data_IF_787782535745
#
_entry.id   IF_787782535745
#
_cell.length_a   1.000
_cell.length_b   1.000
_cell.length_c   1.000
_cell.angle_alpha   90.00
_cell.angle_beta   90.00
_cell.angle_gamma   90.00
#
_symmetry.space_group_name_H-M   'P 1'
#
loop_
_entity.id
_entity.type
_entity.pdbx_description
1 polymer ?
#
# COMPACT_ATOMS: atom_id res chain seq x y z
N UNK A 1 -29.84 20.51 34.89
CA UNK A 1 -28.55 19.92 34.39
C UNK A 1 -27.56 20.44 33.33
N UNK A 2 -26.63 20.54 33.42
CA UNK A 2 -26.15 21.56 32.04
C UNK A 2 -26.07 20.19 31.27
N UNK A 3 -26.74 21.42 30.15
CA UNK A 3 -26.97 20.33 28.74
C UNK A 3 -25.55 19.95 27.84
N UNK A 4 -24.58 20.58 28.27
CA UNK A 4 -23.39 20.25 27.83
C UNK A 4 -23.23 18.55 28.02
N UNK A 5 -23.38 18.24 28.98
CA UNK A 5 -22.90 16.50 29.21
C UNK A 5 -23.60 15.91 28.16
N UNK A 6 -24.59 16.48 27.63
CA UNK A 6 -25.57 15.49 26.56
C UNK A 6 -25.65 15.95 25.47
N UNK A 7 -24.11 16.49 24.74
CA UNK A 7 -23.76 16.97 23.75
C UNK A 7 -23.42 15.81 23.02
N UNK A 8 -22.32 14.98 23.32
CA UNK A 8 -21.62 14.01 22.79
C UNK A 8 -22.91 12.71 22.44
N UNK A 9 -23.67 12.30 23.69
CA UNK A 9 -24.78 11.28 23.14
C UNK A 9 -25.96 11.77 22.26
N UNK A 10 -26.58 13.08 22.17
CA UNK A 10 -26.99 13.61 21.80
C UNK A 10 -26.69 13.35 20.13
N UNK A 11 -25.37 13.55 19.77
CA UNK A 11 -24.97 13.42 18.62
C UNK A 11 -24.85 11.78 17.83
N UNK A 12 -24.26 10.97 18.59
CA UNK A 12 -24.16 9.85 19.04
C UNK A 12 -25.82 8.97 18.05
N UNK A 13 -26.20 9.62 19.24
CA UNK A 13 -27.54 9.25 19.03
C UNK A 13 -28.21 9.76 17.79
N UNK A 14 -28.51 10.36 17.15
CA UNK A 14 -28.80 11.03 15.94
C UNK A 14 -27.73 10.66 14.68
N UNK A 15 -26.73 10.14 14.75
CA UNK A 15 -26.16 9.54 13.74
C UNK A 15 -26.42 8.50 13.42
N UNK A 16 -26.69 7.51 14.59
CA UNK A 16 -27.06 5.69 14.90
C UNK A 16 -28.27 5.69 14.41
N UNK A 17 -28.94 6.47 13.54
CA UNK A 17 -30.60 6.12 13.47
C UNK A 17 -31.56 5.64 15.10
N UNK A 18 -30.60 5.35 16.18
CA UNK A 18 -31.66 5.15 17.39
C UNK A 18 -32.19 6.08 18.17
N UNK A 19 -33.01 5.30 18.54
CA UNK A 19 -34.18 6.14 19.19
C UNK A 19 -33.41 6.40 20.86
N UNK A 20 -33.27 7.61 21.09
CA UNK A 20 -32.47 8.30 22.97
C UNK A 20 -33.06 7.26 23.62
N UNK A 21 -32.16 6.63 24.72
CA UNK A 21 -32.08 5.42 25.60
C UNK A 21 -32.21 6.72 27.11
N UNK A 22 -32.42 5.55 28.30
CA UNK A 22 -32.23 6.06 29.62
C UNK A 22 -32.34 7.62 30.01
N UNK A 23 -31.42 8.42 30.41
CA UNK A 23 -31.14 9.66 30.70
C UNK A 23 -31.25 10.56 29.67
N UNK A 24 -30.41 10.14 28.36
CA UNK A 24 -30.63 11.20 27.72
C UNK A 24 -32.50 11.85 26.90
N UNK A 25 -33.29 10.24 26.86
CA UNK A 25 -34.37 10.36 26.63
C UNK A 25 -35.43 11.14 27.30
N UNK A 26 -35.44 10.98 28.83
CA UNK A 26 -35.93 12.08 29.98
C UNK A 26 -35.38 13.32 29.98
N UNK A 27 -33.71 13.47 29.68
CA UNK A 27 -33.63 14.97 29.23
C UNK A 27 -34.50 15.82 27.86
N UNK A 28 -34.24 15.31 26.83
CA UNK A 28 -34.78 15.33 25.86
C UNK A 28 -36.46 15.65 25.70
N UNK A 29 -37.08 14.72 26.62
CA UNK A 29 -38.48 15.08 26.89
C UNK A 29 -38.70 16.28 28.10
N UNK A 30 -37.79 16.63 29.19
CA UNK A 30 -38.08 18.29 29.60
C UNK A 30 -37.14 19.45 28.87
N UNK A 31 -36.03 19.63 28.09
CA UNK A 31 -35.42 20.25 27.73
C UNK A 31 -35.44 20.46 25.90
N UNK A 32 -36.21 21.44 25.74
CA UNK A 32 -37.13 22.21 24.47
C UNK A 32 -35.33 22.38 23.56
N UNK A 33 -34.56 22.89 24.03
CA UNK A 33 -33.47 23.33 23.33
C UNK A 33 -32.66 22.05 22.63
N UNK A 34 -32.54 21.36 24.00
CA UNK A 34 -32.15 20.33 23.55
C UNK A 34 -33.00 19.05 22.25
N UNK A 35 -33.86 19.06 22.64
CA UNK A 35 -34.57 18.46 21.23
C UNK A 35 -34.96 19.05 20.19
N UNK A 36 -34.66 20.44 19.57
CA UNK A 36 -34.71 20.93 18.61
C UNK A 36 -33.18 21.22 18.20
N UNK A 37 -32.40 20.86 18.85
CA UNK A 37 -30.72 20.64 18.71
C UNK A 37 -30.68 19.11 18.09
N UNK A 38 -31.32 18.09 18.65
CA UNK A 38 -31.35 16.37 18.35
C UNK A 38 -31.45 16.54 16.51
N UNK A 39 -33.14 17.12 16.44
CA UNK A 39 -33.57 17.35 15.40
C UNK A 39 -33.16 17.91 14.30
N UNK A 40 -32.53 18.83 15.01
CA UNK A 40 -31.25 19.16 13.70
C UNK A 40 -30.21 18.34 13.42
N UNK A 41 -29.37 17.89 14.25
CA UNK A 41 -28.34 16.80 13.64
C UNK A 41 -28.98 15.77 13.22
N UNK A 42 -30.40 14.75 13.44
CA UNK A 42 -31.04 13.89 12.83
C UNK A 42 -31.20 14.57 10.98
N UNK A 43 -31.49 15.44 11.07
CA UNK A 43 -31.82 16.22 10.03
C UNK A 43 -30.77 16.79 8.92
N UNK A 44 -29.63 16.74 9.11
CA UNK A 44 -28.00 16.33 8.88
C UNK A 44 -27.53 14.98 8.51
N UNK A 45 -27.75 14.34 9.68
CA UNK A 45 -27.35 12.99 8.75
C UNK A 45 -28.22 12.78 7.94
N UNK A 46 -29.41 12.69 7.84
CA UNK A 46 -30.60 12.59 7.19
C UNK A 46 -30.08 13.06 5.13
N UNK A 47 -29.66 13.96 5.76
CA UNK A 47 -29.31 14.60 4.01
C UNK A 47 -28.09 14.12 3.49
N UNK A 48 -26.87 13.81 5.02
CA UNK A 48 -26.04 12.85 4.16
C UNK A 48 -25.70 11.96 3.63
N UNK A 49 -26.79 11.14 4.34
CA UNK A 49 -27.38 9.74 3.95
C UNK A 49 -28.14 9.67 2.94
N UNK A 50 -28.94 10.41 2.56
CA UNK A 50 -29.49 10.90 1.38
C UNK A 50 -28.64 10.43 0.17
N UNK A 51 -27.44 11.98 0.34
CA UNK A 51 -26.42 11.83 -0.47
C UNK A 51 -25.66 11.07 -1.19
N UNK A 52 -25.45 10.67 0.18
CA UNK A 52 -24.20 9.32 -0.20
C UNK A 52 -24.96 8.23 -1.04
N UNK A 53 -26.46 7.87 -0.30
CA UNK A 53 -27.26 6.78 -0.77
C UNK A 53 -27.62 7.02 -2.97
N UNK A 54 -27.65 8.30 -2.79
CA UNK A 54 -27.94 8.66 -4.72
C UNK A 54 -26.29 8.66 -5.12
N UNK A 55 -25.25 8.65 -4.49
CA UNK A 55 -23.65 8.75 -5.36
C UNK A 55 -23.00 7.15 -5.29
N UNK A 56 -23.32 6.44 -4.41
CA UNK A 56 -23.09 5.40 -4.43
C UNK A 56 -23.86 4.37 -4.93
N UNK A 57 -25.53 4.70 -5.03
CA UNK A 57 -25.99 3.99 -6.37
C UNK A 57 -26.34 4.58 -7.63
N UNK A 58 -25.63 5.69 -7.95
CA UNK A 58 -25.55 6.02 -9.20
C UNK A 58 -24.68 5.17 -10.15
N UNK A 59 -25.29 5.13 -11.39
CA UNK A 59 -25.16 4.06 -12.60
C UNK A 59 -23.54 3.74 -13.28
N UNK A 60 -23.28 3.06 -12.76
CA UNK A 60 -21.58 2.51 -12.89
C UNK A 60 -21.38 2.82 -14.29
N UNK A 61 -20.16 3.62 -14.96
CA UNK A 61 -20.62 3.63 -16.48
C UNK A 61 -19.78 2.51 -17.15
N UNK A 62 -20.26 2.24 -18.17
CA UNK A 62 -20.27 0.81 -18.77
C UNK A 62 -18.25 0.90 -19.14
N UNK A 63 -17.64 1.79 -18.80
CA UNK A 63 -15.86 2.35 -19.44
C UNK A 63 -15.46 1.83 -18.05
N UNK A 64 -15.83 1.57 -16.85
CA UNK A 64 -15.29 1.10 -15.37
C UNK A 64 -14.96 -0.08 -15.02
N UNK A 65 -15.08 -1.58 -15.55
CA UNK A 65 -14.61 -2.42 -16.00
C UNK A 65 -13.61 -2.64 -16.80
N UNK A 66 -13.74 -2.48 -18.49
CA UNK A 66 -12.44 -2.39 -19.17
C UNK A 66 -11.39 -1.26 -18.43
N UNK A 67 -11.74 -0.21 -18.44
CA UNK A 67 -10.62 0.27 -17.72
C UNK A 67 -9.66 0.41 -16.47
N UNK A 68 -10.24 -0.25 -15.35
CA UNK A 68 -9.77 -1.16 -14.57
C UNK A 68 -8.90 -2.31 -14.83
N UNK A 69 -9.42 -3.21 -15.91
CA UNK A 69 -8.70 -4.17 -16.30
C UNK A 69 -7.28 -3.66 -17.15
N UNK A 70 -7.86 -3.21 -17.70
CA UNK A 70 -6.32 -2.36 -18.83
C UNK A 70 -5.29 -1.73 -17.64
N UNK A 71 -6.32 -1.11 -16.91
CA UNK A 71 -5.08 -0.76 -15.77
C UNK A 71 -4.33 -2.01 -14.81
N UNK A 72 -4.69 -3.17 -14.25
CA UNK A 72 -4.30 -3.85 -13.80
C UNK A 72 -3.03 -5.06 -14.55
N UNK A 73 -4.05 -4.83 -15.79
CA UNK A 73 -3.10 -5.60 -17.31
C UNK A 73 -1.96 -4.79 -17.08
N UNK A 74 -1.58 -3.97 -17.22
CA UNK A 74 -0.36 -2.49 -17.01
C UNK A 74 0.05 -2.30 -16.23
N UNK A 75 -0.33 -3.31 -14.88
CA UNK A 75 0.21 -2.69 -13.67
C UNK A 75 1.56 -4.30 -13.40
N UNK A 76 0.61 -5.32 -13.69
CA UNK A 76 1.45 -7.00 -14.18
C UNK A 76 2.46 -6.93 -14.94
N UNK A 77 2.14 -5.83 -16.42
CA UNK A 77 3.35 -5.96 -17.42
C UNK A 77 4.63 -5.16 -17.11
N UNK A 78 5.21 -4.99 -15.63
CA UNK A 78 6.26 -3.75 -15.72
C UNK A 78 7.26 -4.75 -15.53
N UNK A 79 7.12 -5.78 -14.89
CA UNK A 79 8.19 -6.78 -14.68
C UNK A 79 8.96 -7.19 -15.82
N UNK A 80 8.58 -7.63 -16.52
CA UNK A 80 9.11 -8.49 -18.17
C UNK A 80 10.00 -7.15 -18.84
N UNK A 81 9.87 -6.12 -18.69
CA UNK A 81 11.04 -5.57 -19.20
C UNK A 81 12.43 -5.28 -18.38
N UNK A 82 12.26 -5.68 -16.89
CA UNK A 82 13.60 -5.28 -15.86
C UNK A 82 14.23 -6.59 -15.85
N UNK A 83 13.29 -7.93 -16.62
CA UNK A 83 14.40 -9.23 -16.78
C UNK A 83 15.56 -9.29 -18.08
N UNK A 84 14.94 -8.87 -18.68
CA UNK A 84 15.76 -8.56 -19.93
C UNK A 84 17.59 -8.00 -19.78
N UNK A 85 17.79 -6.90 -19.15
CA UNK A 85 19.01 -6.67 -18.65
C UNK A 85 19.90 -7.65 -17.73
N UNK A 86 18.91 -8.77 -17.21
CA UNK A 86 19.85 -9.63 -15.65
C UNK A 86 19.91 -10.95 -16.91
N UNK A 87 19.27 -10.86 -18.06
CA UNK A 87 20.07 -12.01 -19.13
C UNK A 87 21.27 -11.95 -19.95
N UNK A 88 21.69 -10.24 -19.88
CA UNK A 88 22.73 -10.03 -20.43
C UNK A 88 23.83 -10.11 -19.39
N UNK A 89 23.75 -9.94 -18.25
CA UNK A 89 24.14 -10.24 -17.35
C UNK A 89 24.89 -11.49 -16.61
N UNK A 90 23.81 -12.15 -16.88
CA UNK A 90 24.28 -13.70 -16.27
C UNK A 90 25.18 -14.56 -17.87
N UNK A 91 24.83 -14.02 -18.98
CA UNK A 91 25.83 -14.15 -19.97
C UNK A 91 27.25 -14.00 -20.17
N UNK A 92 27.44 -12.72 -19.81
CA UNK A 92 28.72 -12.58 -19.67
C UNK A 92 29.53 -13.03 -18.63
N UNK A 93 29.10 -12.79 -17.07
CA UNK A 93 29.57 -14.14 -16.13
C UNK A 93 29.95 -15.49 -17.11
N UNK A 94 29.05 -15.93 -16.88
CA UNK A 94 29.39 -17.69 -17.97
C UNK A 94 30.31 -17.53 -18.82
N UNK A 95 30.55 -16.75 -19.79
CA UNK A 95 31.26 -16.33 -20.94
C UNK A 95 32.73 -16.22 -20.22
N UNK A 96 33.01 -15.31 -19.23
CA UNK A 96 34.35 -15.47 -18.58
C UNK A 96 34.79 -16.06 -17.82
N UNK A 97 34.02 -17.13 -17.13
CA UNK A 97 34.15 -18.35 -16.30
C UNK A 97 34.73 -19.17 -17.74
N UNK A 98 33.80 -19.60 -18.66
CA UNK A 98 34.86 -20.37 -19.87
C UNK A 98 36.00 -19.61 -20.22
N UNK A 99 36.31 -18.41 -20.14
CA UNK A 99 37.45 -18.13 -20.50
C UNK A 99 38.16 -18.10 -19.75
N UNK A 100 38.14 -18.43 -18.32
CA UNK A 100 38.81 -18.30 -17.03
C UNK A 100 39.83 -20.01 -16.93
N UNK A 101 38.52 -20.75 -17.19
CA UNK A 101 38.97 -22.10 -17.19
C UNK A 101 39.76 -22.81 -18.37
N UNK A 102 39.67 -21.66 -19.56
CA UNK A 102 41.24 -22.25 -20.67
C UNK A 102 41.92 -21.61 -20.59
N UNK A 103 42.12 -20.14 -19.89
CA UNK A 103 43.15 -19.38 -19.49
C UNK A 103 43.95 -19.80 -18.91
N UNK A 104 43.86 -20.91 -17.33
CA UNK A 104 44.39 -21.16 -16.73
C UNK A 104 45.87 -22.15 -16.49
N UNK A 105 46.91 -21.86 -17.05
CA UNK A 105 48.05 -23.07 -16.77
C UNK A 105 48.10 -24.00 -15.95
N UNK A 106 47.19 -25.25 -16.25
CA UNK A 106 47.89 -26.66 -15.98
C UNK A 106 49.24 -26.42 -15.40
N UNK A 107 49.50 -26.05 -14.13
CA UNK A 107 51.63 -26.16 -13.76
C UNK A 107 51.29 -27.58 -13.25
N UNK A 108 51.99 -28.46 -14.33
CA UNK A 108 52.58 -29.48 -14.08
C UNK A 108 53.61 -29.63 -13.09
N UNK A 109 52.78 -30.75 -12.10
CA UNK A 109 53.57 -31.06 -10.97
C UNK A 109 54.46 -31.71 -11.40
N UNK A 110 55.93 -30.99 -10.52
CA UNK A 110 57.22 -31.51 -10.47
C UNK A 110 57.51 -32.51 -9.22
N UNK A 111 57.43 -33.91 -10.03
CA UNK A 111 57.80 -34.57 -9.05
C UNK A 111 59.19 -34.70 -8.86
N UNK A 112 60.34 -34.50 -7.54
CA UNK A 112 61.18 -35.30 -7.36
C UNK A 112 61.43 -35.36 -5.38
N UNK A 113 61.63 -36.84 -5.27
CA UNK A 113 62.25 -37.24 -3.78
C UNK A 113 63.36 -35.95 -3.30
N UNK A 114 63.55 -36.22 -1.75
CA UNK A 114 64.70 -36.84 -0.77
C UNK A 114 65.93 -36.15 -0.22
N UNK A 115 65.87 -36.02 0.80
CA UNK A 115 67.26 -36.34 1.73
C UNK A 115 67.77 -34.66 2.29
N UNK A 116 68.38 -34.06 2.96
CA UNK A 116 68.78 -34.16 4.35
C UNK A 116 68.56 -33.39 5.45
N UNK A 117 68.33 -34.06 6.51
CA UNK A 117 68.47 -33.22 7.65
C UNK A 117 70.24 -33.03 8.02
N UNK A 118 70.92 -32.21 8.97
CA UNK A 118 70.00 -31.68 10.14
C UNK A 118 70.89 -30.50 10.57
N UNK A 119 69.95 -29.36 11.29
CA UNK A 119 70.18 -29.22 13.43
C UNK A 119 69.28 -28.09 13.35
N UNK A 120 69.28 -27.98 14.87
CA UNK A 120 67.62 -27.11 16.14
C UNK A 120 69.27 -26.33 16.78
N UNK A 121 68.66 -25.17 17.59
CA UNK A 121 67.71 -25.25 18.28
C UNK A 121 66.63 -24.18 18.38
N UNK A 122 65.85 -24.56 19.25
CA UNK A 122 65.05 -23.86 20.71
C UNK A 122 64.61 -22.12 20.31
N UNK A 123 63.77 -21.45 20.40
CA UNK A 123 62.22 -21.85 20.94
C UNK A 123 61.45 -20.87 20.24
N UNK A 124 59.73 -21.36 20.81
CA UNK A 124 59.00 -21.85 21.92
C UNK A 124 57.92 -21.96 22.02
N UNK A 125 56.94 -22.17 22.71
CA UNK A 125 55.26 -22.68 22.92
C UNK A 125 54.57 -21.26 23.76
N UNK A 126 53.63 -21.79 23.64
CA UNK A 126 52.49 -22.44 22.91
C UNK A 126 51.36 -21.10 23.17
N UNK A 127 50.04 -20.98 22.44
CA UNK A 127 48.74 -21.82 23.14
C UNK A 127 47.90 -21.97 21.82
N UNK A 128 47.15 -23.14 21.64
CA UNK A 128 46.10 -24.10 21.68
C UNK A 128 45.01 -23.06 20.99
N UNK A 129 44.27 -23.26 19.90
CA UNK A 129 43.01 -24.45 19.43
C UNK A 129 41.82 -23.93 19.87
N UNK A 130 41.37 -24.43 19.28
CA UNK A 130 40.50 -25.50 18.50
C UNK A 130 39.63 -25.66 18.11
N UNK A 131 39.21 -26.45 16.97
CA UNK A 131 37.86 -26.84 16.47
C UNK A 131 36.94 -26.22 15.59
N UNK A 132 36.92 -26.09 14.12
CA UNK A 132 36.15 -27.34 13.39
C UNK A 132 35.08 -28.22 13.54
N UNK A 133 34.05 -28.19 13.52
CA UNK A 133 33.47 -28.58 12.17
C UNK A 133 32.13 -28.40 11.94
N UNK A 134 32.43 -28.87 9.66
CA UNK A 134 31.71 -29.70 9.33
C UNK A 134 29.90 -28.75 8.76
N UNK A 135 30.04 -28.59 7.16
CA UNK A 135 29.26 -29.84 6.03
C UNK A 135 27.98 -29.59 6.68
N UNK A 136 27.17 -29.30 5.45
CA UNK A 136 25.19 -30.09 4.73
C UNK A 136 24.97 -29.16 3.83
N UNK A 137 25.58 -29.99 2.79
CA UNK A 137 24.45 -29.09 2.05
C UNK A 137 23.27 -29.63 1.55
N UNK A 138 22.17 -29.26 1.18
CA UNK A 138 21.34 -29.60 1.34
C UNK A 138 19.89 -28.31 0.95
N UNK A 139 18.94 -29.07 -0.64
CA UNK A 139 18.46 -28.31 -1.27
C UNK A 139 16.71 -28.23 -0.65
N UNK A 140 16.37 -27.17 -1.15
CA UNK A 140 14.58 -26.72 -1.36
C UNK A 140 13.75 -27.63 -0.82
N UNK A 141 12.47 -26.92 0.02
CA UNK A 141 11.41 -27.72 -0.45
C UNK A 141 10.60 -26.04 0.14
N UNK A 142 9.80 -25.83 -0.84
CA UNK A 142 8.29 -25.10 -0.62
C UNK A 142 7.07 -25.53 0.73
N UNK A 143 7.00 -25.31 1.80
CA UNK A 143 6.01 -25.66 2.89
C UNK A 143 5.09 -24.45 2.72
N UNK A 144 3.86 -24.71 2.03
CA UNK A 144 2.56 -23.77 2.63
C UNK A 144 1.79 -24.57 3.24
N UNK A 145 1.85 -24.82 4.24
CA UNK A 145 1.47 -25.76 5.64
C UNK A 145 0.21 -24.90 5.87
N UNK A 146 -0.87 -24.46 5.53
CA UNK A 146 -1.93 -23.75 6.05
C UNK A 146 -3.17 -24.73 7.01
N UNK A 147 -2.65 -24.59 8.49
CA UNK A 147 -3.09 -25.38 9.26
C UNK A 147 -4.06 -24.44 10.30
N UNK A 148 -5.14 -24.13 10.46
CA UNK A 148 -5.91 -23.19 11.59
C UNK A 148 -6.47 -24.48 11.92
N UNK A 149 -5.44 -25.08 13.81
CA UNK A 149 -5.91 -25.48 14.73
C UNK A 149 -6.46 -24.30 16.06
N UNK A 150 -7.28 -23.75 15.73
CA UNK A 150 -7.55 -22.90 17.24
C UNK A 150 -7.51 -23.43 18.65
N UNK A 151 -6.36 -22.81 19.26
CA UNK A 151 -5.44 -22.94 20.16
C UNK A 151 -6.40 -22.32 21.37
N UNK A 152 -7.49 -22.37 22.18
CA UNK A 152 -8.15 -21.98 23.05
C UNK A 152 -7.67 -21.47 24.41
N UNK A 153 -6.37 -20.74 23.95
CA UNK A 153 -5.38 -20.54 25.18
C UNK A 153 -5.95 -19.61 26.52
N UNK A 154 -6.86 -19.69 27.24
CA UNK A 154 -6.74 -18.53 28.27
C UNK A 154 -6.07 -17.84 28.94
N UNK A 155 -5.14 -17.32 28.77
CA UNK A 155 -3.89 -16.35 29.55
C UNK A 155 -4.41 -15.05 30.15
N UNK A 156 -4.98 -15.46 31.38
CA UNK A 156 -4.90 -14.08 32.21
C UNK A 156 -3.61 -13.93 32.48
N UNK A 157 -3.40 -13.09 31.82
CA UNK A 157 -2.03 -12.31 32.91
C UNK A 157 -2.40 -11.02 32.73
N UNK A 158 -2.34 -10.42 34.10
CA UNK A 158 -2.48 -9.43 34.29
C UNK A 158 -1.55 -8.17 34.28
N UNK A 159 -1.17 -7.55 32.54
CA UNK A 159 0.16 -6.95 32.25
C UNK A 159 -0.61 -5.45 32.91
N UNK A 160 0.80 -4.37 33.14
CA UNK A 160 0.05 -3.07 34.06
C UNK A 160 -0.27 -2.41 33.05
N UNK A 161 -1.32 -1.33 33.12
CA UNK A 161 -1.09 -0.27 32.90
C UNK A 161 -0.34 1.01 32.76
N UNK A 162 0.42 0.99 31.68
CA UNK A 162 1.54 1.76 31.75
C UNK A 162 1.99 2.18 30.12
N UNK A 163 1.01 2.50 29.47
CA UNK A 163 1.09 4.12 28.53
C UNK A 163 -0.32 4.32 27.95
N UNK A 164 -0.97 5.57 27.92
CA UNK A 164 -1.86 6.24 27.40
C UNK A 164 -1.61 6.76 25.83
N UNK A 165 -0.57 6.41 25.45
CA UNK A 165 -0.26 6.63 23.69
C UNK A 165 -0.90 5.24 23.02
N UNK A 166 -1.93 5.71 21.86
CA UNK A 166 -2.34 4.50 21.29
C UNK A 166 -0.23 3.85 19.95
N UNK A 167 -0.71 2.61 20.68
CA UNK A 167 0.17 1.55 20.18
C UNK A 167 -0.01 1.23 18.73
N UNK A 168 0.52 2.43 17.36
CA UNK A 168 0.02 1.88 16.11
C UNK A 168 0.80 1.59 15.18
N UNK A 169 0.44 0.01 15.39
CA UNK A 169 1.33 -0.79 14.82
C UNK A 169 0.89 -1.03 12.98
N UNK A 170 2.36 -0.32 12.55
CA UNK A 170 2.61 0.29 11.30
C UNK A 170 3.20 -1.03 10.87
N UNK A 171 2.64 -1.86 9.48
CA UNK A 171 3.10 -3.02 9.25
C UNK A 171 4.97 -2.70 8.42
N UNK A 172 5.79 -3.57 8.21
CA UNK A 172 7.07 -3.13 7.94
C UNK A 172 7.21 -3.06 6.45
N UNK A 173 6.31 -3.54 5.55
CA UNK A 173 6.01 -2.61 4.48
C UNK A 173 5.92 -1.23 4.04
N UNK A 174 4.60 -0.52 4.91
CA UNK A 174 4.88 0.52 5.15
C UNK A 174 5.89 1.11 5.88
N UNK A 175 6.00 0.88 6.37
CA UNK A 175 7.37 1.12 7.02
C UNK A 175 8.52 2.20 5.96
N UNK A 176 8.85 0.53 5.07
CA UNK A 176 9.98 1.38 3.80
C UNK A 176 9.14 2.48 3.25
N UNK A 177 8.03 1.77 2.90
CA UNK A 177 7.40 2.75 1.71
C UNK A 177 7.42 4.70 2.47
N UNK A 178 7.02 4.35 3.89
CA UNK A 178 7.07 5.65 4.48
C UNK A 178 8.54 6.47 4.49
N UNK A 179 9.46 5.41 4.76
CA UNK A 179 11.15 5.71 4.70
C UNK A 179 11.96 6.30 3.64
N UNK A 180 11.27 5.86 2.25
CA UNK A 180 12.08 6.00 0.74
C UNK A 180 11.19 7.39 0.84
N UNK A 181 9.84 7.54 0.71
CA UNK A 181 8.91 8.69 1.19
C UNK A 181 9.67 10.56 1.42
N UNK A 182 10.08 9.85 2.63
CA UNK A 182 10.71 10.47 3.85
C UNK A 182 11.76 11.04 2.90
N UNK A 183 12.53 10.21 2.49
CA UNK A 183 13.51 10.41 1.55
C UNK A 183 13.96 11.18 0.53
N UNK A 184 12.77 11.02 -0.50
CA UNK A 184 12.27 12.19 -2.03
C UNK A 184 12.08 13.13 -1.36
N UNK A 185 11.79 13.75 -0.17
CA UNK A 185 11.21 14.62 0.18
C UNK A 185 11.92 15.62 0.93
N UNK A 186 12.90 14.99 1.46
CA UNK A 186 14.34 15.52 1.82
C UNK A 186 15.18 15.88 0.72
N UNK A 187 15.40 15.48 -0.53
CA UNK A 187 15.84 15.63 -1.25
C UNK A 187 15.58 16.89 -2.16
N UNK A 188 13.81 16.98 -1.78
CA UNK A 188 12.85 18.19 -2.62
C UNK A 188 12.33 18.63 -1.57
N UNK A 189 13.36 19.46 -0.58
CA UNK A 189 12.53 20.54 0.58
C UNK A 189 11.91 21.46 0.23
N UNK A 190 11.64 22.13 -1.18
CA UNK A 190 10.90 23.24 -1.55
C UNK A 190 9.69 22.32 -1.55
N UNK A 191 9.40 21.38 -2.04
CA UNK A 191 8.30 20.83 -2.32
C UNK A 191 7.61 20.53 -0.26
N UNK A 192 8.53 20.18 0.02
CA UNK A 192 7.93 19.73 1.66
C UNK A 192 7.70 20.60 2.58
N UNK A 193 8.28 22.12 2.06
CA UNK A 193 7.84 23.21 2.52
C UNK A 193 6.66 23.67 2.23
N UNK A 194 6.45 23.39 0.81
CA UNK A 194 4.82 23.63 -0.24
C UNK A 194 4.25 22.61 0.72
N UNK A 195 4.01 21.45 0.87
CA UNK A 195 3.04 20.89 1.61
C UNK A 195 2.77 21.28 3.33
N UNK A 196 3.73 21.57 3.58
CA UNK A 196 3.68 21.54 5.25
C UNK A 196 3.12 23.08 5.53
N UNK A 197 4.04 23.82 4.99
CA UNK A 197 3.18 25.52 5.07
C UNK A 197 1.80 25.61 4.83
N UNK A 198 1.29 25.98 5.93
CA UNK A 198 -0.10 26.75 5.62
C UNK A 198 -0.22 27.68 4.81
N UNK A 199 -0.95 27.99 3.80
CA UNK A 199 -1.45 28.78 2.81
C UNK A 199 -1.80 30.43 3.44
N UNK A 200 -1.06 31.32 3.49
CA UNK A 200 -1.07 32.05 4.49
C UNK A 200 -2.47 32.78 4.25
N UNK A 201 -3.34 33.24 5.12
CA UNK A 201 -4.41 33.53 5.21
C UNK A 201 -4.41 35.04 4.91
N UNK A 202 -4.32 35.41 3.44
CA UNK A 202 -5.08 36.17 3.08
C UNK A 202 -6.50 36.89 3.54
N UNK A 203 -6.61 37.31 4.21
CA UNK A 203 -8.05 38.00 5.19
C UNK A 203 -8.39 38.96 3.85
N UNK A 204 -9.58 38.91 3.61
CA UNK A 204 -10.32 40.23 2.49
C UNK A 204 -9.77 40.01 1.03
N UNK A 205 -9.46 39.14 0.68
CA UNK A 205 -9.67 38.02 -0.74
C UNK A 205 -10.23 36.76 -0.92
N UNK A 206 -11.33 36.52 -1.27
CA UNK A 206 -11.71 34.94 -1.57
C UNK A 206 -11.23 35.42 -3.04
N UNK A 207 -10.12 34.39 -3.69
CA UNK A 207 -9.73 35.11 -5.29
C UNK A 207 -11.19 34.73 -5.72
N UNK A 208 -12.20 35.40 -6.36
CA UNK A 208 -13.37 35.56 -6.94
C UNK A 208 -13.10 34.19 -8.28
N UNK A 209 -13.33 32.97 -7.95
CA UNK A 209 -12.93 31.61 -8.93
C UNK A 209 -14.49 31.95 -9.97
N UNK A 210 -14.04 32.72 -10.92
CA UNK A 210 -15.06 32.51 -12.42
C UNK A 210 -15.00 31.16 -12.49
N UNK A 211 -16.52 31.01 -13.14
CA UNK A 211 -17.01 29.24 -12.93
C UNK A 211 -16.28 29.19 -14.35
N UNK A 212 -15.32 28.03 -14.29
CA UNK A 212 -14.63 27.18 -15.60
C UNK A 212 -15.45 27.47 -16.44
N UNK A 213 -15.94 28.31 -17.43
CA UNK A 213 -16.17 28.82 -18.66
C UNK A 213 -15.42 27.36 -19.90
N UNK A 214 -16.32 25.95 -19.60
CA UNK A 214 -15.97 24.90 -20.50
C UNK A 214 -16.59 25.04 -21.89
N UNK A 215 -16.08 26.18 -22.70
CA UNK A 215 -16.76 26.43 -23.52
C UNK A 215 -17.22 24.88 -24.56
N UNK A 216 -18.11 24.69 -25.11
CA UNK A 216 -18.81 23.56 -25.85
C UNK A 216 -18.06 22.88 -26.85
N UNK A 217 -17.24 21.15 -26.04
CA UNK A 217 -16.53 20.67 -27.01
C UNK A 217 -18.00 20.44 -28.61
N UNK A 218 -17.32 21.37 -29.36
CA UNK A 218 -17.79 21.02 -30.83
C UNK A 218 -17.11 19.07 -30.98
N UNK A 219 -18.30 18.31 -31.12
CA UNK A 219 -17.53 16.92 -31.32
C UNK A 219 -18.00 16.63 -32.26
N UNK A 220 -16.96 16.96 -33.46
CA UNK A 220 -17.34 17.08 -34.96
C UNK A 220 -17.93 15.46 -35.05
N UNK A 221 -18.90 14.90 -35.94
CA UNK A 221 -19.54 13.50 -36.04
C UNK A 221 -18.15 12.87 -36.94
N UNK A 222 -17.91 11.50 -36.54
CA UNK A 222 -16.68 10.90 -37.41
C UNK A 222 -17.83 10.10 -38.39
N UNK A 223 -17.40 10.45 -39.97
CA UNK A 223 -18.40 10.27 -40.94
C UNK A 223 -18.28 9.11 -41.06
N UNK A 224 -19.50 7.96 -40.42
CA UNK A 224 -19.81 6.59 -40.46
C UNK A 224 -20.19 6.73 -42.13
N UNK A 225 -19.07 5.89 -42.99
CA UNK A 225 -19.28 4.92 -44.16
C UNK A 225 -20.85 5.04 -44.37
N UNK A 226 -21.08 5.38 -45.54
CA UNK A 226 -22.36 4.81 -46.57
C UNK A 226 -21.84 3.14 -46.74
N UNK A 227 -22.72 2.13 -46.24
CA UNK A 227 -23.00 0.76 -47.34
C UNK A 227 -23.70 -0.26 -46.24
N UNK A 228 -25.19 0.24 -46.14
CA UNK A 228 -25.91 -0.88 -46.69
C UNK A 228 -27.18 -0.66 -47.30
N UNK A 229 -27.26 -1.22 -48.01
CA UNK A 229 -28.50 -0.94 -49.58
C UNK A 229 -29.06 -2.30 -49.53
N UNK A 230 -30.70 -1.88 -48.23
CA UNK A 230 -31.60 -2.93 -48.02
C UNK A 230 -32.66 -2.62 -48.98
N UNK A 231 -32.61 -3.45 -50.32
CA UNK A 231 -33.62 -3.53 -51.34
C UNK A 231 -34.68 -4.46 -50.89
N UNK A 232 -35.59 -3.05 -50.33
CA UNK A 232 -36.56 -4.32 -49.69
C UNK A 232 -37.30 -3.90 -50.97
N UNK A 233 -37.81 -4.89 -52.11
CA UNK A 233 -39.06 -5.06 -52.93
C UNK A 233 -40.10 -5.27 -52.34
N UNK A 234 -41.55 -4.39 -52.19
CA UNK A 234 -42.86 -4.44 -51.67
C UNK A 234 -43.32 -4.56 -52.87
N UNK A 235 -44.05 -6.12 -53.32
CA UNK A 235 -44.96 -6.42 -54.44
C UNK A 235 -46.40 -6.43 -54.02
N UNK A 236 -47.20 -5.04 -54.89
CA UNK A 236 -48.72 -5.23 -54.75
C UNK A 236 -49.47 -6.88 -54.79
N UNK A 237 -49.85 -6.91 -54.17
CA UNK A 237 -51.24 -7.72 -54.27
C UNK A 237 -52.57 -7.03 -52.99
#
# INVERSE_FOLDING_TARGET
MPCQHYKNALIEAAASDSHPQGELRAHLDVCLDCRAAFEREQSLFASINTGLHVTANAEVPASLLPRVRARLDEEIAPQRRWIQPMTFAAASVALAFVIFLFAWPHDASPDRQAKQTPQLPVSETPVTDDRHPNSGSGSQIVSFNRNNSQTRVHSTLLRPVASSQPEVLVPADEREAFSRFVAVLDERREVALALVTPAPLTEDESPSLEPLQINGLEIKPLAGTESEQSDGVVQEQ
#
